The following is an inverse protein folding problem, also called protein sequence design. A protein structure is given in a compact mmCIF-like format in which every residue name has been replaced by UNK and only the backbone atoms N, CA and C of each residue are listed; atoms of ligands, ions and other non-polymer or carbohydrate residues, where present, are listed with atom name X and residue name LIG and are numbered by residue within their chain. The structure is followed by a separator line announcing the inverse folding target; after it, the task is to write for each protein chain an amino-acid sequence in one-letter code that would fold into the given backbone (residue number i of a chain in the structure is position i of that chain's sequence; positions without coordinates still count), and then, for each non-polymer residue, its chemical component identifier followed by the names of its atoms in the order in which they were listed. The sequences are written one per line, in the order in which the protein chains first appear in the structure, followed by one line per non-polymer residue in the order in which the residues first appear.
data_IF_145978926635
#
_entry.id   IF_145978926635
#
_cell.length_a   1.000
_cell.length_b   1.000
_cell.length_c   1.000
_cell.angle_alpha   90.00
_cell.angle_beta   90.00
_cell.angle_gamma   90.00
#
_symmetry.space_group_name_H-M   'P 1'
#
loop_
_entity.id
_entity.type
_entity.pdbx_description
1 polymer ?
#
# COMPACT_ATOMS: atom_id res chain seq x y z
N UNK A 1 35.96 15.90 -11.01
CA UNK A 1 34.55 15.04 -11.28
C UNK A 1 35.10 13.13 -10.77
N UNK A 2 34.15 13.09 -10.08
CA UNK A 2 34.33 11.88 -9.17
C UNK A 2 32.84 11.32 -10.01
N UNK A 3 33.23 10.18 -10.43
CA UNK A 3 31.74 9.31 -10.66
C UNK A 3 31.96 7.57 -9.94
N UNK A 4 31.79 8.10 -8.41
CA UNK A 4 31.76 6.75 -7.93
C UNK A 4 30.93 5.64 -8.11
N UNK A 5 31.18 4.60 -8.30
CA UNK A 5 30.57 3.21 -9.21
C UNK A 5 30.05 2.59 -8.16
N UNK A 6 29.39 2.41 -6.56
CA UNK A 6 28.15 1.50 -5.58
C UNK A 6 27.34 0.44 -6.28
N UNK A 7 27.33 0.29 -7.18
CA UNK A 7 26.56 -0.52 -7.87
C UNK A 7 26.91 -2.58 -7.28
N UNK A 8 27.62 -2.55 -6.72
CA UNK A 8 28.21 -3.87 -6.10
C UNK A 8 28.38 -4.38 -4.69
N UNK A 9 27.86 -3.23 -3.94
CA UNK A 9 27.24 -3.70 -2.35
C UNK A 9 26.80 -5.12 -2.23
N UNK A 10 27.01 -5.73 -1.88
CA UNK A 10 26.39 -7.25 -1.46
C UNK A 10 24.70 -6.46 -1.23
N UNK A 11 23.98 -7.04 -1.78
CA UNK A 11 22.56 -6.68 -2.08
C UNK A 11 21.87 -7.05 -0.59
N UNK A 12 21.70 -5.60 -0.04
CA UNK A 12 20.92 -6.23 1.50
C UNK A 12 19.48 -5.51 1.66
N UNK A 13 18.51 -6.43 0.76
CA UNK A 13 17.44 -5.98 0.72
C UNK A 13 16.67 -5.15 2.32
N UNK A 14 16.86 -3.93 2.25
CA UNK A 14 16.23 -2.91 3.04
C UNK A 14 14.82 -2.61 2.87
N UNK A 15 14.11 -2.38 3.74
CA UNK A 15 12.95 -1.86 3.44
C UNK A 15 12.64 -0.51 3.11
N UNK A 16 12.40 0.07 1.82
CA UNK A 16 12.64 1.21 0.89
C UNK A 16 11.29 2.18 1.35
N UNK A 17 10.12 1.47 2.39
CA UNK A 17 9.33 2.75 2.95
C UNK A 17 9.69 3.55 3.87
N UNK A 18 8.80 4.73 3.83
CA UNK A 18 9.95 5.67 4.96
C UNK A 18 8.41 6.17 5.54
N UNK A 19 7.14 6.90 5.19
CA UNK A 19 5.98 7.09 5.78
C UNK A 19 4.66 6.60 4.70
N UNK A 20 3.60 6.71 5.50
CA UNK A 20 2.54 6.61 4.85
C UNK A 20 1.82 7.69 4.02
N UNK A 21 1.19 7.83 3.08
CA UNK A 21 0.68 8.80 2.11
C UNK A 21 -0.58 9.00 2.60
N UNK A 22 -1.25 7.98 2.32
CA UNK A 22 -2.92 7.70 2.52
C UNK A 22 -3.37 6.87 2.30
N UNK A 23 -4.71 6.26 2.63
CA UNK A 23 -5.42 5.70 2.17
C UNK A 23 -6.66 5.80 1.11
N UNK A 24 -7.40 5.10 0.29
CA UNK A 24 -8.38 5.78 -0.18
C UNK A 24 -9.71 5.70 0.69
N UNK A 25 -9.78 4.77 1.71
CA UNK A 25 -10.96 5.10 2.58
C UNK A 25 -10.08 4.14 3.99
N UNK A 26 -10.92 4.49 5.38
CA UNK A 26 -10.30 3.49 6.37
C UNK A 26 -11.80 3.40 6.78
N UNK A 27 -11.90 2.25 7.64
CA UNK A 27 -13.33 2.17 8.77
C UNK A 27 -13.40 2.66 9.60
N UNK A 28 -12.49 2.18 10.93
CA UNK A 28 -12.14 2.75 11.79
C UNK A 28 -10.86 3.45 12.23
N UNK A 29 -10.99 4.44 12.06
CA UNK A 29 -9.60 5.45 12.68
C UNK A 29 -9.76 5.67 14.34
N UNK A 30 -8.74 5.68 14.83
CA UNK A 30 -6.88 5.35 14.34
C UNK A 30 -6.74 3.69 14.40
N UNK A 31 -7.92 2.75 14.99
CA UNK A 31 -7.19 1.71 15.06
C UNK A 31 -7.06 0.57 13.82
N UNK A 32 -7.67 1.10 12.83
CA UNK A 32 -7.47 0.30 11.59
C UNK A 32 -7.31 1.05 9.91
N UNK A 33 -6.02 1.91 10.82
CA UNK A 33 -5.18 3.01 9.43
C UNK A 33 -4.32 2.51 9.17
N UNK A 34 -3.94 3.07 7.95
CA UNK A 34 -2.19 2.67 7.01
C UNK A 34 -1.38 2.86 7.92
N UNK A 35 -1.47 3.44 8.82
CA UNK A 35 -0.61 3.16 9.58
C UNK A 35 0.62 2.21 10.61
N UNK A 36 -0.56 1.51 10.49
CA UNK A 36 -0.82 0.10 11.68
C UNK A 36 0.19 -0.94 10.58
N UNK A 37 -0.19 -0.85 9.35
CA UNK A 37 0.52 -1.56 8.09
C UNK A 37 2.11 -1.43 8.00
N UNK A 38 2.53 -0.59 8.84
CA UNK A 38 4.34 -0.15 8.75
C UNK A 38 4.45 -0.84 10.47
N UNK A 39 3.67 -1.68 11.26
CA UNK A 39 4.04 -1.89 12.60
C UNK A 39 4.07 -3.26 12.40
N UNK A 40 5.04 -3.41 13.23
CA UNK A 40 5.48 -5.17 13.37
C UNK A 40 4.97 -5.78 15.09
N UNK A 41 4.27 -5.38 15.84
CA UNK A 41 3.96 -5.25 17.19
C UNK A 41 2.50 -5.83 16.83
N UNK A 42 2.46 -7.52 16.55
CA UNK A 42 1.69 -8.47 16.72
C UNK A 42 1.03 -9.03 18.10
N UNK A 43 2.06 -8.46 19.30
CA UNK A 43 1.46 -9.14 20.42
C UNK A 43 0.13 -9.25 21.27
N UNK A 44 0.02 -8.44 20.89
CA UNK A 44 -1.25 -7.86 22.35
C UNK A 44 -2.97 -7.00 21.38
N UNK A 45 -2.31 -6.72 20.11
CA UNK A 45 -3.33 -6.40 18.88
C UNK A 45 -2.79 -6.29 17.84
N UNK A 46 -3.91 -7.09 16.89
CA UNK A 46 -4.04 -6.84 15.55
C UNK A 46 -3.63 -5.50 14.78
N UNK A 47 -2.33 -5.45 13.79
CA UNK A 47 -2.29 -4.17 13.73
C UNK A 47 -2.41 -4.33 11.91
N UNK A 48 -3.39 -3.76 11.97
CA UNK A 48 -3.83 -3.47 10.16
C UNK A 48 -4.67 -2.65 9.55
N UNK A 49 -4.31 -2.28 8.59
CA UNK A 49 -5.41 -1.25 7.83
C UNK A 49 -7.00 -2.26 7.51
N UNK A 50 -8.10 -1.40 7.18
CA UNK A 50 -9.43 -1.40 6.81
C UNK A 50 -9.60 -0.42 6.00
N UNK A 51 -10.17 -1.17 4.92
CA UNK A 51 -11.33 -0.52 3.81
C UNK A 51 -12.40 0.27 4.46
N UNK A 52 -12.85 1.22 4.02
CA UNK A 52 -14.25 1.12 4.09
C UNK A 52 -15.32 0.69 3.57
N UNK A 53 -16.61 -0.06 3.82
CA UNK A 53 -17.26 -1.21 3.20
C UNK A 53 -17.62 -0.71 2.22
N UNK A 54 -17.46 -1.89 1.03
CA UNK A 54 -18.46 -1.33 -0.15
C UNK A 54 -19.57 -2.16 -0.66
N UNK A 55 -20.58 -1.84 -1.24
CA UNK A 55 -21.67 -2.59 -1.86
C UNK A 55 -20.90 -3.44 -3.42
N UNK A 56 -20.59 -2.83 -4.20
CA UNK A 56 -19.62 -3.94 -5.59
C UNK A 56 -18.44 -4.28 -5.05
N UNK A 57 -18.13 -5.15 -5.09
CA UNK A 57 -16.73 -6.00 -5.04
C UNK A 57 -15.98 -5.30 -5.66
N UNK A 58 -16.13 -4.48 -6.91
CA UNK A 58 -15.64 -4.18 -8.08
C UNK A 58 -14.37 -2.94 -7.88
N UNK A 59 -15.15 -2.27 -6.69
CA UNK A 59 -14.91 -0.84 -6.48
C UNK A 59 -12.94 -1.25 -5.86
N UNK A 60 -12.21 -0.75 -6.30
CA UNK A 60 -10.83 -0.72 -5.87
C UNK A 60 -10.25 -0.12 -4.29
N UNK A 61 -9.39 -0.63 -3.52
CA UNK A 61 -8.89 0.64 -2.92
C UNK A 61 -7.19 0.77 -3.06
N UNK A 62 -7.04 1.55 -2.77
CA UNK A 62 -5.81 1.92 -2.93
C UNK A 62 -4.40 2.54 -1.19
N UNK A 63 -3.51 2.41 -0.84
CA UNK A 63 -2.93 2.41 -0.08
C UNK A 63 -1.33 2.91 -0.74
N UNK A 64 -1.20 4.57 -0.57
CA UNK A 64 0.26 5.40 -0.92
C UNK A 64 0.66 5.35 -0.19
N UNK A 65 2.28 5.22 -0.02
CA UNK A 65 3.30 5.40 1.10
C UNK A 65 4.64 5.91 -0.17
N UNK A 66 5.64 6.38 0.99
CA UNK A 66 6.40 7.58 0.10
C UNK A 66 8.03 6.18 0.59
N UNK A 67 8.93 6.68 -0.58
CA UNK A 67 10.05 5.91 -0.32
C UNK A 67 11.18 6.80 0.87
N UNK A 68 11.81 5.84 1.06
CA UNK A 68 12.88 6.74 2.07
C UNK A 68 13.96 7.93 0.76
N UNK A 69 13.97 7.46 -0.22
CA UNK A 69 14.80 8.07 -1.46
C UNK A 69 13.75 8.45 -2.36
N UNK A 70 14.11 9.57 -2.97
CA UNK A 70 13.66 10.07 -4.68
C UNK A 70 14.09 9.15 -5.19
N UNK A 71 15.11 8.70 -5.27
CA UNK A 71 15.53 7.33 -6.25
C UNK A 71 15.77 5.70 -5.11
N UNK A 72 15.05 5.21 -5.35
CA UNK A 72 14.51 3.74 -4.80
C UNK A 72 14.74 2.76 -6.02
N UNK A 73 15.33 1.80 -6.02
CA UNK A 73 15.29 0.63 -6.91
C UNK A 73 14.34 -0.06 -5.67
N UNK A 74 13.26 -0.35 -6.40
CA UNK A 74 12.29 -1.61 -6.19
C UNK A 74 12.39 -2.85 -6.97
N UNK A 75 12.26 -4.11 -6.50
CA UNK A 75 12.19 -5.47 -6.99
C UNK A 75 11.08 -6.15 -6.36
N UNK A 76 10.68 -5.99 -5.38
CA UNK A 76 9.63 -6.91 -4.64
C UNK A 76 9.20 -5.84 -3.46
N UNK A 77 7.67 -5.97 -3.79
CA UNK A 77 7.07 -5.58 -2.66
C UNK A 77 6.29 -7.09 -2.00
N UNK A 78 6.08 -6.62 -0.35
CA UNK A 78 5.53 -7.76 0.32
C UNK A 78 4.28 -7.10 1.34
N UNK A 79 3.24 -7.82 1.35
CA UNK A 79 1.82 -7.61 1.24
C UNK A 79 1.64 -9.31 2.37
N UNK A 80 0.57 -8.14 3.59
CA UNK A 80 0.19 -9.92 4.27
C UNK A 80 -1.27 -9.64 4.66
N UNK A 81 -2.19 -10.14 3.72
CA UNK A 81 -3.62 -10.03 4.10
C UNK A 81 -3.88 -10.41 5.82
N UNK A 82 -5.15 -9.79 6.57
CA UNK A 82 -5.32 -10.48 7.71
C UNK A 82 -6.06 -11.09 7.68
N UNK A 83 -6.26 -12.26 8.59
CA UNK A 83 -7.53 -13.38 9.24
C UNK A 83 -8.16 -12.90 10.21
N UNK A 84 -9.48 -12.34 9.96
CA UNK A 84 -10.06 -11.84 11.00
C UNK A 84 -10.51 -12.79 12.69
N UNK A 85 -9.35 -13.03 13.24
CA UNK A 85 -9.73 -13.86 14.24
C UNK A 85 -10.69 -13.98 14.79
N UNK A 86 -11.34 -12.23 15.32
CA UNK A 86 -12.28 -12.24 15.84
C UNK A 86 -13.31 -12.23 15.34
N UNK A 87 -13.82 -12.63 14.14
CA UNK A 87 -15.10 -12.38 13.17
C UNK A 87 -15.16 -14.17 13.12
N UNK A 88 -16.56 -14.40 13.27
CA UNK A 88 -17.11 -15.61 12.88
C UNK A 88 -16.60 -16.77 11.60
N UNK A 89 -16.26 -17.33 11.62
CA UNK A 89 -15.22 -18.17 10.23
C UNK A 89 -14.01 -18.08 10.14
N UNK A 90 -13.41 -16.87 10.74
CA UNK A 90 -12.26 -16.31 10.78
C UNK A 90 -12.20 -16.15 9.10
N UNK A 91 -12.65 -15.26 8.43
CA UNK A 91 -12.39 -15.21 7.23
C UNK A 91 -11.26 -14.25 7.09
N UNK A 92 -10.62 -14.01 5.52
CA UNK A 92 -9.59 -13.03 5.06
C UNK A 92 -9.91 -12.00 4.18
N UNK A 93 -9.83 -10.92 4.76
CA UNK A 93 -10.14 -10.14 3.93
C UNK A 93 -9.01 -9.21 2.83
N UNK A 94 -8.63 -10.38 2.45
CA UNK A 94 -7.59 -10.27 0.86
C UNK A 94 -8.20 -9.55 -0.16
N UNK A 95 -7.83 -9.25 -1.27
CA UNK A 95 -8.26 -8.42 -2.64
C UNK A 95 -7.59 -9.90 -3.57
N UNK A 96 -8.46 -9.76 -4.63
CA UNK A 96 -8.48 -10.64 -5.84
C UNK A 96 -6.80 -10.55 -6.22
N UNK A 97 -6.67 -9.16 -6.94
CA UNK A 97 -5.61 -8.76 -7.21
C UNK A 97 -4.94 -7.45 -6.74
N UNK A 98 -3.51 -7.48 -6.73
CA UNK A 98 -2.91 -6.28 -6.41
C UNK A 98 -2.32 -5.86 -7.70
N UNK A 99 -1.67 -4.34 -7.51
CA UNK A 99 -1.23 -3.36 -8.91
C UNK A 99 -0.29 -3.20 -7.77
N UNK A 100 0.50 -2.95 -8.39
CA UNK A 100 1.83 -1.17 -7.79
C UNK A 100 1.88 -0.23 -9.00
N UNK A 101 1.94 1.20 -8.36
CA UNK A 101 2.25 2.04 -9.47
C UNK A 101 3.56 2.82 -8.86
N UNK A 102 4.27 2.76 -9.36
CA UNK A 102 5.51 4.09 -8.59
C UNK A 102 6.21 5.37 -9.60
N UNK A 103 5.66 5.84 -9.09
CA UNK A 103 5.99 7.52 -9.00
C UNK A 103 6.36 8.86 -8.09
N UNK A 104 5.65 9.83 -8.84
CA UNK A 104 5.88 11.03 -7.99
C UNK A 104 5.29 12.10 -7.79
N UNK A 105 4.67 12.53 -7.04
CA UNK A 105 3.64 14.24 -6.61
C UNK A 105 4.32 15.29 -7.64
N UNK A 106 3.29 15.84 -8.14
CA UNK A 106 3.02 16.83 -9.14
C UNK A 106 3.69 18.09 -8.20
N UNK A 107 4.30 19.04 -8.83
CA UNK A 107 4.61 20.42 -7.62
C UNK A 107 3.32 21.01 -8.25
N UNK A 108 2.64 22.18 -7.46
CA UNK A 108 3.42 22.72 -6.12
C UNK A 108 3.11 22.09 -5.30
N UNK A 109 2.70 20.98 -4.56
CA UNK A 109 2.19 20.09 -3.43
C UNK A 109 3.36 19.66 -3.10
N UNK A 110 4.85 19.80 -3.92
CA UNK A 110 6.11 20.15 -3.23
C UNK A 110 6.43 20.75 -2.12
N UNK A 111 5.81 21.50 -1.36
CA UNK A 111 6.13 22.94 -1.00
C UNK A 111 6.72 21.83 0.83
N UNK A 112 7.80 22.26 1.32
CA UNK A 112 8.18 22.08 2.58
C UNK A 112 7.38 22.84 3.81
N UNK A 113 6.36 24.05 3.64
CA UNK A 113 5.91 24.49 4.49
C UNK A 113 4.58 25.01 4.03
N UNK A 114 3.52 24.39 3.28
CA UNK A 114 1.88 24.13 3.97
C UNK A 114 1.50 23.33 4.31
N UNK A 115 0.82 23.31 5.84
CA UNK A 115 0.68 22.44 6.47
C UNK A 115 -1.14 23.24 6.05
N UNK A 116 -1.25 22.07 5.00
CA UNK A 116 -2.94 21.49 4.64
C UNK A 116 -3.32 20.93 5.17
N UNK A 117 -4.42 20.69 5.90
CA UNK A 117 -4.71 19.62 6.12
C UNK A 117 -5.68 18.94 4.55
N UNK A 118 -4.43 17.69 4.08
CA UNK A 118 -5.03 17.61 3.39
C UNK A 118 -5.52 15.91 3.37
N UNK A 119 -6.95 15.75 2.79
CA UNK A 119 -7.60 14.92 3.18
C UNK A 119 -7.31 13.44 2.36
N UNK A 120 -7.24 12.34 2.76
CA UNK A 120 -7.43 11.12 2.48
C UNK A 120 -7.64 11.21 0.92
N UNK A 121 -8.67 11.78 0.17
CA UNK A 121 -9.19 12.00 -1.09
C UNK A 121 -8.66 12.59 -1.81
N UNK A 122 -7.90 13.55 -0.75
CA UNK A 122 -6.70 14.46 -1.84
C UNK A 122 -5.06 13.75 -1.74
N UNK A 123 -4.95 12.98 -0.81
CA UNK A 123 -3.56 11.89 -1.00
C UNK A 123 -3.39 10.58 -1.56
N UNK A 124 -5.16 10.64 -1.95
CA UNK A 124 -5.19 9.57 -2.69
C UNK A 124 -5.48 9.68 -4.55
N UNK A 125 -5.60 10.94 -4.83
CA UNK A 125 -6.05 11.40 -6.08
C UNK A 125 -5.00 11.42 -6.95
N UNK A 126 -5.48 10.42 -7.46
CA UNK A 126 -4.14 10.19 -8.90
C UNK A 126 -3.74 11.30 -9.94
N UNK A 127 -4.40 12.22 -9.73
CA UNK A 127 -4.62 13.52 -10.63
C UNK A 127 -3.20 14.12 -10.08
N UNK A 128 -3.08 14.03 -8.81
CA UNK A 128 -2.00 14.64 -7.89
C UNK A 128 -0.34 14.49 -8.08
N UNK A 129 -0.45 12.63 -9.07
CA UNK A 129 0.73 11.95 -9.84
C UNK A 129 0.99 11.89 -10.82
N UNK A 130 2.61 11.66 -11.07
CA UNK A 130 2.71 11.34 -12.33
C UNK A 130 3.27 9.52 -11.48
N UNK A 131 2.74 8.49 -12.57
CA UNK A 131 2.99 7.44 -12.09
C UNK A 131 3.80 7.07 -13.89
N UNK A 132 5.22 6.44 -13.71
CA UNK A 132 6.21 6.46 -14.53
C UNK A 132 6.55 4.98 -14.68
N UNK A 133 5.67 4.35 -13.81
CA UNK A 133 5.95 2.42 -14.08
C UNK A 133 4.29 2.21 -13.15
N UNK A 134 3.73 1.22 -14.05
CA UNK A 134 2.60 -0.03 -13.71
C UNK A 134 2.97 -0.97 -13.84
N UNK A 135 2.95 -1.85 -12.46
CA UNK A 135 2.87 -3.29 -12.90
C UNK A 135 2.07 -4.14 -13.44
N UNK A 136 1.96 -5.20 -13.40
CA UNK A 136 0.66 -6.18 -13.95
C UNK A 136 0.29 -6.19 -12.72
N UNK A 137 -1.47 -6.92 -12.96
CA UNK A 137 -1.68 -7.28 -11.97
C UNK A 137 -1.13 -8.72 -11.23
N UNK A 138 -1.12 -8.81 -10.32
CA UNK A 138 -1.06 -9.85 -9.44
C UNK A 138 -1.73 -10.78 -8.89
N UNK A 139 -2.31 -11.58 -8.95
CA UNK A 139 -3.07 -12.69 -7.66
C UNK A 139 -2.57 -12.79 -6.54
N UNK A 140 -3.57 -12.37 -5.43
CA UNK A 140 -3.75 -11.99 -4.01
C UNK A 140 -4.49 -13.59 -3.29
N UNK A 141 -3.44 -14.32 -2.86
CA UNK A 141 -3.85 -15.60 -2.02
C UNK A 141 -4.44 -14.81 -1.32
N UNK A 142 -5.88 -16.28 -0.61
CA UNK A 142 -6.52 -15.41 0.94
C UNK A 142 -6.21 -16.51 1.75
N UNK A 143 -4.67 -15.80 2.09
CA UNK A 143 -3.70 -16.71 2.82
C UNK A 143 -3.24 -15.10 3.91
N UNK A 144 -3.70 -16.01 5.34
CA UNK A 144 -2.75 -14.77 6.67
C UNK A 144 -1.05 -15.28 6.44
N UNK A 145 -0.48 -15.33 5.21
CA UNK A 145 0.71 -14.58 5.25
C UNK A 145 1.61 -13.72 4.52
N UNK A 146 2.55 -13.53 4.70
CA UNK A 146 3.31 -12.64 3.69
C UNK A 146 3.43 -13.07 2.53
N UNK A 147 3.37 -11.82 1.58
CA UNK A 147 2.95 -12.98 0.15
C UNK A 147 4.24 -11.74 -0.56
N UNK A 148 5.00 -12.24 -1.32
CA UNK A 148 5.96 -11.93 -1.92
C UNK A 148 5.70 -11.41 -3.87
N UNK A 149 5.70 -10.30 -4.02
CA UNK A 149 5.27 -9.77 -5.67
C UNK A 149 6.41 -9.31 -5.57
N UNK A 150 7.11 -10.23 -6.60
CA UNK A 150 8.27 -9.54 -7.32
C UNK A 150 7.62 -9.03 -8.54
N UNK A 151 8.47 -7.71 -9.09
CA UNK A 151 8.21 -7.39 -10.31
C UNK A 151 9.13 -7.73 -11.14
N UNK A 152 7.77 -8.23 -12.90
CA UNK A 152 9.10 -8.41 -13.30
C UNK A 152 10.62 -8.19 -13.82
N UNK A 153 10.90 -7.05 -13.43
CA UNK A 153 12.31 -6.40 -13.79
C UNK A 153 12.46 -5.42 -12.63
N UNK A 154 13.24 -4.99 -11.63
CA UNK A 154 13.55 -4.49 -10.78
C UNK A 154 13.32 -2.82 -11.43
N UNK A 155 12.43 -1.92 -10.86
CA UNK A 155 12.54 -0.28 -11.28
C UNK A 155 13.03 0.46 -10.21
N UNK A 156 13.84 1.43 -11.07
CA UNK A 156 13.87 2.79 -10.49
C UNK A 156 12.83 3.67 -10.47
N UNK A 157 12.44 3.57 -9.17
CA UNK A 157 10.88 4.63 -8.62
C UNK A 157 12.19 6.17 -8.61
N UNK A 158 11.42 6.88 -9.54
CA UNK A 158 11.81 8.39 -9.41
C UNK A 158 10.57 9.33 -8.85
N UNK A 159 11.41 10.03 -7.88
CA UNK A 159 10.64 10.78 -6.49
C UNK A 159 9.78 10.08 -5.55
N UNK A 160 10.36 8.40 -5.65
CA UNK A 160 9.56 8.52 -4.34
C UNK A 160 8.25 8.15 -3.83
N UNK A 161 7.71 7.94 -4.56
CA UNK A 161 6.02 7.58 -4.28
C UNK A 161 6.06 5.90 -4.60
N UNK A 162 4.95 5.05 -4.09
CA UNK A 162 4.78 3.86 -4.69
C UNK A 162 2.83 4.08 -4.00
N UNK A 163 2.33 3.15 -4.79
CA UNK A 163 0.71 3.20 -4.69
C UNK A 163 0.51 1.43 -4.92
N UNK A 164 -0.27 1.01 -4.17
CA UNK A 164 -0.51 0.00 -3.76
C UNK A 164 -2.02 -0.46 -4.26
N UNK A 165 -2.61 -0.90 -4.99
CA UNK A 165 -3.88 -1.14 -5.48
C UNK A 165 -4.43 -2.04 -5.59
N UNK A 166 -4.86 -2.04 -4.55
CA UNK A 166 -6.16 -3.16 -4.06
C UNK A 166 -7.34 -3.84 -5.05
N UNK A 167 -7.42 -4.60 -6.17
CA UNK A 167 -8.42 -5.49 -7.20
C UNK A 167 -9.12 -6.19 -6.80
N UNK A 168 -10.31 -6.14 -6.73
CA UNK A 168 -11.59 -6.96 -6.52
C UNK A 168 -11.91 -7.73 -4.86
N UNK A 169 -12.81 -6.89 -4.22
CA UNK A 169 -12.81 -7.37 -2.84
C UNK A 169 -13.07 -9.03 -2.89
N UNK A 170 -12.96 -9.51 -1.76
CA UNK A 170 -12.88 -11.23 -1.41
C UNK A 170 -14.46 -11.18 -0.53
N UNK A 171 -14.02 -10.72 0.57
CA UNK A 171 -15.03 -11.19 1.94
C UNK A 171 -16.26 -10.22 1.51
N UNK A 172 -17.42 -10.64 2.22
CA UNK A 172 -18.25 -10.21 2.69
C UNK A 172 -18.67 -10.39 4.07
N UNK A 173 -18.35 -8.61 5.04
CA UNK A 173 -18.91 -9.03 5.95
C UNK A 173 -20.52 -9.52 5.86
N UNK A 174 -20.70 -10.15 7.28
CA UNK A 174 -22.33 -10.78 7.93
C UNK A 174 -22.83 -9.79 8.52
N UNK A 175 -22.73 -8.62 9.15
CA UNK A 175 -23.13 -7.58 9.94
C UNK A 175 -23.78 -6.98 9.28
N UNK A 176 -23.30 -5.90 8.14
CA UNK A 176 -23.70 -4.84 7.42
C UNK A 176 -23.86 -5.45 5.64
N UNK A 177 -23.24 -6.85 5.58
CA UNK A 177 -23.67 -7.09 4.02
C UNK A 177 -22.13 -6.19 3.08
N UNK A 178 -21.53 -5.81 3.86
CA UNK A 178 -20.55 -4.80 2.50
C UNK A 178 -19.68 -5.52 2.59
N UNK A 179 -18.32 -5.31 1.51
CA UNK A 179 -17.60 -5.97 0.86
C UNK A 179 -16.66 -4.54 1.72
N UNK A 180 -15.15 -5.75 2.10
CA UNK A 180 -13.82 -5.30 3.12
C UNK A 180 -12.65 -5.77 2.44
N UNK A 181 -11.52 -5.05 2.80
CA UNK A 181 -10.06 -5.55 2.42
C UNK A 181 -9.16 -4.92 3.63
N UNK A 182 -8.59 -5.69 4.38
CA UNK A 182 -7.58 -5.88 5.53
C UNK A 182 -6.40 -6.07 5.45
#
# INVERSE_FOLDING_TARGET
MHLSHDLLSPYDPKDCISCCVGASSTDHLPEEAIENTLEHDEEWRPSYWSSGGQKDPAVPECLIYSLQSELCLVDEIRIRPLKAFFRYGHPIYSAKHVRFRLGYLKPPHWSETHVYVQSDAELTDDSNYVWTYTSPEFPMLQENVMQSFKLPHSVLCIGGVVKIELLGRVHKDTFDGLYYIW
#
